data_IF_944389492391
#
_entry.id   IF_944389492391
#
_cell.length_a   1.000
_cell.length_b   1.000
_cell.length_c   1.000
_cell.angle_alpha   90.00
_cell.angle_beta   90.00
_cell.angle_gamma   90.00
#
_symmetry.space_group_name_H-M   'P 1'
#
loop_
_entity.id
_entity.type
_entity.pdbx_description
1 polymer ?
#
# COMPACT_ATOMS: atom_id res chain seq x y z
N UNK A 1 -5.21 2.94 -18.81
CA UNK A 1 -4.61 2.04 -17.71
C UNK A 1 -4.62 0.69 -18.67
N UNK A 2 -3.93 0.22 -18.98
CA UNK A 2 -3.88 -1.57 -20.17
C UNK A 2 -3.65 -3.32 -19.02
N UNK A 3 -4.18 -2.99 -18.14
CA UNK A 3 -4.07 -3.51 -16.89
C UNK A 3 -5.47 -4.59 -16.61
N UNK A 4 -6.09 -5.09 -17.50
CA UNK A 4 -7.34 -5.46 -17.74
C UNK A 4 -7.04 -7.30 -18.50
N UNK A 5 -7.87 -7.77 -18.42
CA UNK A 5 -7.94 -9.13 -18.61
C UNK A 5 -9.04 -9.37 -19.51
N UNK A 6 -9.03 -10.16 -20.58
CA UNK A 6 -9.77 -10.33 -21.78
C UNK A 6 -11.34 -10.69 -20.98
N UNK A 7 -10.63 -11.97 -20.03
CA UNK A 7 -12.16 -12.52 -19.31
C UNK A 7 -12.31 -11.86 -17.55
N UNK A 8 -11.61 -10.89 -17.05
CA UNK A 8 -12.20 -10.09 -15.93
C UNK A 8 -13.23 -8.98 -16.74
N UNK A 9 -13.93 -9.57 -16.46
CA UNK A 9 -15.51 -9.04 -16.75
C UNK A 9 -16.41 -8.24 -15.70
N UNK A 10 -16.63 -7.39 -16.09
CA UNK A 10 -17.61 -6.19 -15.19
C UNK A 10 -16.72 -4.70 -14.96
N UNK A 11 -17.17 -3.54 -14.06
CA UNK A 11 -16.36 -2.91 -14.00
C UNK A 11 -15.55 -2.65 -13.07
N UNK A 12 -14.82 -1.51 -12.94
CA UNK A 12 -12.95 -1.69 -12.64
C UNK A 12 -13.55 -1.88 -10.95
N UNK A 13 -14.57 -1.09 -10.50
CA UNK A 13 -14.85 -1.23 -8.86
C UNK A 13 -14.91 -2.47 -8.74
N UNK A 14 -15.13 -3.64 -9.39
CA UNK A 14 -15.25 -5.12 -9.04
C UNK A 14 -14.15 -5.47 -9.04
N UNK A 15 -13.06 -4.91 -8.64
CA UNK A 15 -11.43 -5.34 -8.79
C UNK A 15 -10.76 -4.56 -8.09
N UNK A 16 -10.54 -4.20 -7.86
CA UNK A 16 -9.88 -2.75 -6.85
C UNK A 16 -10.78 -2.10 -5.77
N UNK A 17 -11.45 -2.03 -5.83
CA UNK A 17 -12.90 -1.44 -5.02
C UNK A 17 -13.32 -0.25 -5.17
N UNK A 18 -14.42 0.22 -4.44
CA UNK A 18 -14.67 2.04 -5.12
C UNK A 18 -13.66 2.58 -3.83
N UNK A 19 -13.05 3.84 -4.77
CA UNK A 19 -11.96 4.56 -3.68
C UNK A 19 -12.77 5.39 -2.69
N UNK A 20 -12.37 5.64 -1.67
CA UNK A 20 -13.15 6.07 -0.89
C UNK A 20 -12.53 7.38 -0.01
N UNK A 21 -10.94 7.32 -0.43
CA UNK A 21 -10.25 8.04 0.08
C UNK A 21 -8.71 8.06 -0.33
N UNK A 22 -8.24 9.40 -0.26
CA UNK A 22 -6.61 9.23 -0.50
C UNK A 22 -5.60 9.65 0.90
N UNK A 23 -5.19 8.21 1.01
CA UNK A 23 -4.21 7.86 2.55
C UNK A 23 -2.93 8.87 2.57
N UNK A 24 -2.27 9.42 1.84
CA UNK A 24 -1.76 10.67 1.56
C UNK A 24 -0.06 10.25 0.82
N UNK A 25 0.64 11.33 0.13
CA UNK A 25 2.04 11.02 -0.12
C UNK A 25 3.39 10.36 0.62
N UNK A 26 3.13 8.87 0.56
CA UNK A 26 4.29 8.19 1.20
C UNK A 26 6.19 8.57 0.60
N UNK A 27 6.61 8.94 1.71
CA UNK A 27 8.07 9.11 1.46
C UNK A 27 8.58 8.11 2.46
N UNK A 28 9.40 7.63 1.56
CA UNK A 28 10.40 6.36 2.28
C UNK A 28 11.89 6.82 2.58
N UNK A 29 12.27 6.37 3.68
CA UNK A 29 13.53 6.59 4.12
C UNK A 29 14.30 5.54 4.92
N UNK A 30 15.57 5.73 4.93
CA UNK A 30 16.48 4.48 4.87
C UNK A 30 17.01 4.94 6.86
N UNK A 31 17.71 4.52 7.22
CA UNK A 31 17.82 4.33 8.46
C UNK A 31 19.03 5.58 8.66
N UNK A 32 19.65 5.87 7.21
CA UNK A 32 20.64 7.20 7.39
C UNK A 32 19.88 8.41 6.69
N UNK A 33 18.40 8.63 6.36
CA UNK A 33 17.98 9.65 6.47
C UNK A 33 17.46 9.61 5.03
N UNK A 34 18.08 8.65 3.94
CA UNK A 34 18.10 9.34 2.56
C UNK A 34 16.91 8.43 2.13
N UNK A 35 16.32 9.72 1.12
CA UNK A 35 14.73 9.04 0.30
C UNK A 35 15.28 8.44 -0.37
N UNK A 36 14.23 7.16 -0.61
CA UNK A 36 14.05 6.38 -1.09
C UNK A 36 12.92 6.08 -2.55
N UNK A 37 13.19 5.54 -3.01
CA UNK A 37 11.92 5.55 -4.38
C UNK A 37 11.38 4.20 -4.76
N UNK A 38 10.34 3.39 -4.62
CA UNK A 38 9.57 1.96 -4.92
C UNK A 38 9.18 2.28 -6.79
N UNK A 39 10.28 0.89 -6.85
CA UNK A 39 9.91 1.28 -8.46
C UNK A 39 8.69 0.61 -8.74
N UNK A 40 7.92 1.89 -9.70
CA UNK A 40 6.82 1.25 -10.36
C UNK A 40 6.65 0.14 -11.48
N UNK A 41 5.80 -0.56 -11.43
CA UNK A 41 5.36 -2.15 -11.99
C UNK A 41 5.49 -0.99 -13.16
N UNK A 42 5.80 -1.57 -14.38
CA UNK A 42 5.92 -1.45 -15.61
C UNK A 42 4.47 -1.99 -16.20
N UNK A 43 4.13 -1.65 -17.80
CA UNK A 43 2.48 -1.88 -17.92
C UNK A 43 2.49 -3.53 -18.40
N UNK A 44 3.72 -3.72 -18.78
CA UNK A 44 3.57 -5.35 -19.10
C UNK A 44 3.64 -6.63 -18.05
N UNK A 45 3.83 -6.48 -16.61
CA UNK A 45 3.95 -7.15 -16.06
C UNK A 45 2.61 -7.50 -15.01
N UNK A 46 2.13 -8.72 -14.68
CA UNK A 46 1.17 -9.01 -14.01
C UNK A 46 1.56 -9.21 -12.29
N UNK A 47 3.36 -9.20 -12.55
CA UNK A 47 3.92 -9.62 -10.86
C UNK A 47 5.17 -8.65 -11.21
N UNK A 48 5.23 -7.77 -10.51
CA UNK A 48 6.80 -7.21 -10.22
C UNK A 48 7.32 -6.87 -8.84
N UNK A 49 9.01 -7.48 -8.47
CA UNK A 49 9.47 -7.20 -7.37
C UNK A 49 9.38 -5.94 -6.37
N UNK A 50 9.39 -6.18 -5.45
CA UNK A 50 9.71 -4.46 -4.26
C UNK A 50 10.81 -4.08 -4.43
N UNK A 51 11.01 -3.07 -5.06
CA UNK A 51 12.76 -2.73 -4.97
C UNK A 51 12.32 -1.35 -4.79
N UNK A 52 13.61 -0.93 -3.91
CA UNK A 52 13.50 0.49 -3.49
C UNK A 52 15.15 1.11 -3.57
N UNK A 53 15.19 2.24 -4.70
CA UNK A 53 16.06 2.92 -5.41
C UNK A 53 16.37 4.38 -4.65
N UNK A 54 17.93 4.95 -4.45
CA UNK A 54 17.51 6.24 -3.82
C UNK A 54 17.66 7.48 -5.67
N UNK A 55 18.15 8.59 -5.24
CA UNK A 55 17.76 9.65 -5.85
C UNK A 55 18.80 9.46 -7.67
N UNK A 56 19.46 8.21 -7.35
CA UNK A 56 21.14 8.19 -8.13
C UNK A 56 20.48 6.60 -9.22
N UNK A 57 19.29 6.33 -8.90
CA UNK A 57 18.42 5.04 -9.35
C UNK A 57 19.61 3.81 -8.72
N UNK A 58 20.15 3.67 -7.47
CA UNK A 58 20.99 2.66 -7.17
C UNK A 58 20.47 2.19 -5.98
N UNK A 59 20.18 1.12 -5.54
CA UNK A 59 19.04 -0.02 -5.24
C UNK A 59 19.42 -0.11 -3.61
N UNK A 60 18.63 0.33 -2.71
CA UNK A 60 18.85 0.33 -1.38
C UNK A 60 18.22 -0.62 -0.25
N UNK A 61 16.89 -0.64 -0.58
CA UNK A 61 15.96 -1.77 -0.02
C UNK A 61 15.59 -2.96 -1.42
N UNK A 62 15.17 -3.47 -0.52
CA UNK A 62 14.24 -4.81 -1.48
C UNK A 62 13.59 -5.95 -0.28
N UNK A 63 12.50 -6.37 -1.04
CA UNK A 63 11.81 -7.86 -0.21
C UNK A 63 11.97 -9.28 -1.36
N UNK A 64 13.23 -9.58 -0.01
CA UNK A 64 13.91 -10.99 -0.75
C UNK A 64 12.68 -12.06 -0.56
N UNK A 65 12.95 -12.57 -2.53
CA UNK A 65 12.36 -13.65 -2.28
C UNK A 65 12.75 -14.81 -1.58
N UNK A 66 14.68 -15.16 -1.33
CA UNK A 66 15.06 -16.18 0.02
C UNK A 66 15.61 -15.28 0.40
N UNK A 67 15.42 -15.25 1.26
CA UNK A 67 15.91 -14.58 2.82
C UNK A 67 17.26 -15.16 3.35
N UNK A 68 17.93 -16.92 3.57
CA UNK A 68 19.47 -16.83 3.29
C UNK A 68 20.39 -15.82 3.10
N UNK A 69 19.95 -15.59 1.61
CA UNK A 69 21.17 -14.44 1.18
C UNK A 69 21.06 -13.17 1.27
N UNK A 70 19.95 -12.82 1.74
CA UNK A 70 19.20 -11.47 1.76
C UNK A 70 20.49 -10.12 2.72
N UNK A 71 20.68 -8.77 1.86
CA UNK A 71 21.22 -7.87 2.20
C UNK A 71 21.19 -6.91 2.08
N UNK A 72 19.50 -6.39 1.71
CA UNK A 72 19.04 -5.37 1.62
C UNK A 72 17.42 -5.04 1.78
N UNK A 73 17.10 -6.18 2.76
CA UNK A 73 15.98 -6.33 3.29
C UNK A 73 15.50 -5.26 3.95
N UNK A 74 14.35 -4.84 4.33
CA UNK A 74 13.47 -3.37 4.59
C UNK A 74 13.75 -3.45 5.66
N UNK A 75 14.08 -4.80 6.98
CA UNK A 75 14.27 -4.77 7.94
C UNK A 75 15.54 -4.30 8.44
N UNK A 76 16.73 -4.97 7.41
CA UNK A 76 17.98 -4.93 7.69
C UNK A 76 18.65 -3.39 7.22
N UNK A 77 18.06 -2.60 6.24
CA UNK A 77 18.24 -1.67 6.26
C UNK A 77 17.60 -0.40 6.97
N UNK A 78 16.42 -0.49 7.79
CA UNK A 78 15.44 -0.08 8.58
C UNK A 78 15.01 0.77 7.88
N UNK A 79 14.03 0.96 6.71
CA UNK A 79 13.71 1.49 5.87
C UNK A 79 12.03 2.10 6.89
N UNK A 80 11.92 3.42 6.58
CA UNK A 80 10.49 3.89 7.56
C UNK A 80 9.73 4.37 6.53
N UNK A 81 8.52 4.67 6.35
CA UNK A 81 7.73 5.90 5.85
C UNK A 81 7.01 6.92 6.68
N UNK A 82 7.33 7.81 6.00
CA UNK A 82 6.09 9.20 6.37
C UNK A 82 5.20 9.18 5.53
N UNK A 83 3.98 9.77 5.50
CA UNK A 83 3.00 10.18 4.88
C UNK A 83 2.77 11.72 5.17
N UNK A 84 2.40 12.34 3.61
CA UNK A 84 2.03 14.17 3.91
C UNK A 84 0.79 14.08 2.97
N UNK A 85 -0.16 14.92 3.61
CA UNK A 85 -1.73 15.16 3.20
C UNK A 85 -2.39 14.05 3.12
N UNK A 86 -3.52 13.85 3.10
CA UNK A 86 -4.37 12.78 3.06
C UNK A 86 -4.85 12.40 4.39
N UNK A 87 -5.58 11.20 4.61
CA UNK A 87 -5.60 10.70 6.14
C UNK A 87 -4.47 10.44 6.67
N UNK A 88 -3.89 10.08 6.63
CA UNK A 88 -2.32 9.26 6.89
C UNK A 88 -1.10 10.61 7.40
N UNK A 89 -1.66 12.05 7.51
CA UNK A 89 -0.70 13.19 7.04
C UNK A 89 -0.09 12.76 8.62
N UNK A 90 1.33 13.28 8.67
CA UNK A 90 2.31 12.84 9.41
C UNK A 90 2.30 11.81 10.47
N UNK A 91 2.07 10.59 9.98
CA UNK A 91 1.80 9.44 10.35
C UNK A 91 3.04 8.56 9.86
N UNK A 92 3.53 8.47 11.17
CA UNK A 92 5.21 7.60 10.14
C UNK A 92 5.34 5.86 11.35
N UNK A 93 5.70 5.05 9.69
CA UNK A 93 5.57 3.81 10.36
C UNK A 93 7.29 3.02 10.08
N UNK A 94 7.92 2.64 11.24
CA UNK A 94 9.05 2.00 11.08
C UNK A 94 8.81 0.25 10.82
N UNK A 95 7.82 0.01 11.57
CA UNK A 95 7.89 -1.62 11.74
C UNK A 95 7.62 -2.32 10.52
N UNK A 96 8.42 -3.17 9.98
CA UNK A 96 8.69 -3.81 8.93
C UNK A 96 7.20 -4.46 7.96
N UNK A 97 6.32 -5.07 9.29
CA UNK A 97 5.28 -5.90 8.65
C UNK A 97 3.52 -4.69 8.35
N UNK A 98 3.68 -3.78 9.06
CA UNK A 98 3.30 -2.50 8.64
C UNK A 98 3.63 -2.20 7.31
N UNK A 99 4.73 -1.70 6.91
CA UNK A 99 5.09 -1.67 5.75
C UNK A 99 4.80 -2.62 4.58
N UNK A 100 4.97 -3.63 5.16
CA UNK A 100 4.46 -4.37 3.89
C UNK A 100 3.02 -5.02 3.74
N UNK A 101 2.52 -5.02 4.77
CA UNK A 101 0.98 -5.64 4.60
C UNK A 101 0.46 -3.63 4.29
N UNK A 102 0.32 -3.02 4.91
CA UNK A 102 -1.05 -1.58 4.65
C UNK A 102 -0.36 -0.90 4.12
N UNK A 103 1.15 -0.42 3.42
CA UNK A 103 1.49 0.68 2.71
C UNK A 103 1.86 -0.45 1.13
N UNK A 104 2.65 -1.68 1.06
CA UNK A 104 2.85 -1.84 -0.12
C UNK A 104 1.76 -2.50 -0.95
N UNK A 105 0.61 -3.36 0.26
CA UNK A 105 -0.59 -3.34 -0.66
C UNK A 105 -1.96 -3.40 -0.89
N UNK A 106 -2.12 -2.00 0.21
CA UNK A 106 -2.14 -0.98 0.05
C UNK A 106 -4.17 -1.40 0.37
N UNK A 107 -3.96 -2.12 1.73
CA UNK A 107 -5.52 -2.93 2.34
C UNK A 107 -5.55 -2.47 3.43
N UNK A 108 -6.11 -1.73 4.26
CA UNK A 108 -6.58 -1.52 5.44
C UNK A 108 -7.21 -3.19 5.99
N UNK A 109 -6.49 -3.71 6.47
CA UNK A 109 -6.46 -5.19 7.22
C UNK A 109 -8.53 -5.47 8.14
N UNK A 110 -8.26 -3.94 8.35
CA UNK A 110 -10.03 -3.57 9.29
C UNK A 110 -11.19 -3.29 7.95
N UNK A 111 -10.60 -3.32 7.07
CA UNK A 111 -12.03 -2.60 5.82
C UNK A 111 -13.35 -4.04 6.13
N UNK A 112 -12.99 -4.73 5.99
CA UNK A 112 -13.88 -5.85 6.37
C UNK A 112 -16.05 -5.67 6.65
N UNK A 113 -15.94 -4.37 7.49
CA UNK A 113 -17.45 -3.93 8.08
C UNK A 113 -17.95 -2.84 6.93
N UNK A 114 -16.78 -2.19 5.70
CA UNK A 114 -18.14 -1.21 5.58
C UNK A 114 -18.37 -1.73 3.86
N UNK A 115 -18.29 -2.89 3.55
CA UNK A 115 -18.80 -3.11 2.21
C UNK A 115 -20.41 -4.07 2.51
N UNK A 116 -20.52 -4.16 3.63
CA UNK A 116 -22.39 -4.72 3.11
C UNK A 116 -23.01 -3.59 3.16
N UNK A 117 -23.79 -4.20 1.98
CA UNK A 117 -24.93 -3.15 1.21
C UNK A 117 -26.28 -3.15 2.40
N UNK A 118 -25.86 -1.69 2.49
CA UNK A 118 -27.08 -1.73 3.86
C UNK A 118 -27.02 -1.36 5.23
N UNK A 119 -25.63 -2.04 5.67
CA UNK A 119 -25.17 -1.98 7.09
C UNK A 119 -25.29 -0.54 7.63
N UNK A 120 -24.86 0.18 6.97
CA UNK A 120 -24.94 2.00 7.33
C UNK A 120 -25.81 2.90 6.68
N UNK A 121 -26.19 3.81 7.23
CA UNK A 121 -27.05 4.98 6.91
C UNK A 121 -26.78 5.45 6.02
N UNK A 122 -25.12 5.82 5.97
CA UNK A 122 -24.23 6.50 4.99
C UNK A 122 -22.96 5.85 4.89
N UNK A 123 -22.54 5.64 3.39
CA UNK A 123 -21.24 4.79 3.21
C UNK A 123 -19.81 5.83 3.78
N UNK A 124 -19.48 5.03 4.43
CA UNK A 124 -18.27 5.50 4.95
C UNK A 124 -18.17 6.12 6.45
N UNK A 125 -19.40 6.75 7.00
CA UNK A 125 -19.75 6.39 8.08
C UNK A 125 -19.68 5.73 9.31
N UNK A 126 -18.58 5.37 10.46
CA UNK A 126 -18.58 4.09 11.19
C UNK A 126 -19.76 4.53 11.88
N UNK A 127 -20.56 5.78 12.66
CA UNK A 127 -21.45 6.20 13.40
C UNK A 127 -22.72 6.51 13.35
N UNK A 128 -22.68 5.80 11.72
CA UNK A 128 -24.38 5.78 11.12
C UNK A 128 -24.54 3.83 10.99
N UNK A 129 -24.22 3.10 11.70
CA UNK A 129 -24.50 1.89 11.48
C UNK A 129 -26.49 1.38 11.90
N UNK A 130 -26.93 0.79 10.87
CA UNK A 130 -28.45 0.42 11.14
C UNK A 130 -28.55 0.00 12.55
N UNK A 131 -29.54 0.60 12.94
CA UNK A 131 -30.29 -0.29 14.29
C UNK A 131 -31.22 -1.40 13.99
N UNK A 132 -30.87 -2.49 13.57
CA UNK A 132 -31.91 -3.66 13.98
C UNK A 132 -32.67 -3.28 14.45
N UNK A 133 -34.51 -3.41 14.40
CA UNK A 133 -35.34 -3.81 15.08
C UNK A 133 -36.19 -4.94 14.88
#
# INVERSE_FOLDING_TARGET
>A
MVKGGLFRVGSMENGDGIAVGWLGYPVFRDKEGRELFVRRMPTFFEIFPVVLVDGDGIVRADVPFRRSESKYSVEQVGVAVEFYGGELNGVNYSDPVTLFRDVFAGIDPDLDAQVEFGAFQKIGDPTTRRQVV
#
